data_IF_221955365671
#
_entry.id   IF_221955365671
#
_cell.length_a   1.000
_cell.length_b   1.000
_cell.length_c   1.000
_cell.angle_alpha   90.00
_cell.angle_beta   90.00
_cell.angle_gamma   90.00
#
_symmetry.space_group_name_H-M   'P 1'
#
loop_
_entity.id
_entity.type
_entity.pdbx_description
1 polymer ?
#
# COMPACT_ATOMS: atom_id res chain seq x y z
N UNK A 1 12.85 2.93 -11.71
CA UNK A 1 12.20 3.70 -11.56
C UNK A 1 11.20 3.39 -9.99
N UNK A 2 9.65 3.91 -10.18
CA UNK A 2 9.52 3.19 -8.59
C UNK A 2 9.28 1.94 -8.51
N UNK A 3 8.80 1.65 -9.39
CA UNK A 3 8.80 -0.51 -9.09
C UNK A 3 10.45 -0.65 -8.88
N UNK A 4 11.01 -0.45 -9.17
CA UNK A 4 12.58 -0.98 -9.15
C UNK A 4 12.98 -0.73 -7.68
N UNK A 5 12.98 0.08 -7.54
CA UNK A 5 13.16 0.78 -6.09
C UNK A 5 11.99 -0.49 -5.03
N UNK A 6 10.60 -0.41 -5.30
CA UNK A 6 10.43 -1.50 -3.88
C UNK A 6 10.82 -2.82 -4.18
N UNK A 7 10.98 -3.51 -5.63
CA UNK A 7 11.57 -4.51 -5.70
C UNK A 7 12.91 -4.85 -5.08
N UNK A 8 13.64 -4.16 -5.16
CA UNK A 8 15.05 -3.84 -3.95
C UNK A 8 14.60 -3.47 -2.67
N UNK A 9 13.75 -2.71 -2.07
CA UNK A 9 13.09 -2.98 -1.13
C UNK A 9 12.95 -4.05 -0.38
N UNK A 10 11.89 -5.03 -1.33
CA UNK A 10 11.52 -6.32 -0.96
C UNK A 10 12.28 -7.06 -0.89
N UNK A 11 13.29 -7.42 -1.69
CA UNK A 11 14.29 -8.63 -2.04
C UNK A 11 15.39 -8.39 -1.23
N UNK A 12 15.86 -7.18 -0.69
CA UNK A 12 17.26 -6.94 -0.08
C UNK A 12 17.29 -6.60 1.06
N UNK A 13 15.96 -6.05 1.47
CA UNK A 13 15.56 -5.61 3.03
C UNK A 13 14.59 -6.25 3.60
N UNK A 14 13.32 -6.65 3.20
CA UNK A 14 11.71 -7.15 3.93
C UNK A 14 12.49 -8.32 3.64
N UNK A 15 12.73 -9.21 2.60
CA UNK A 15 12.68 -11.23 2.43
C UNK A 15 14.13 -11.21 2.93
N UNK A 16 15.09 -10.40 3.87
CA UNK A 16 15.73 -10.98 4.18
C UNK A 16 15.69 -11.46 6.20
N UNK A 17 14.61 -10.68 6.24
CA UNK A 17 14.05 -10.75 7.77
C UNK A 17 13.62 -12.35 7.83
N UNK A 18 13.17 -12.95 9.62
CA UNK A 18 12.55 -14.05 9.55
C UNK A 18 11.19 -14.47 9.26
N UNK A 19 11.25 -15.60 8.78
CA UNK A 19 9.95 -15.86 8.25
C UNK A 19 8.44 -15.52 9.18
N UNK A 20 8.74 -15.72 10.44
CA UNK A 20 8.23 -15.71 11.66
C UNK A 20 7.99 -14.36 11.93
N UNK A 21 8.49 -13.36 11.19
CA UNK A 21 8.92 -11.57 11.09
C UNK A 21 7.09 -11.36 10.76
N UNK A 22 6.07 -10.84 11.89
CA UNK A 22 4.77 -10.33 11.68
C UNK A 22 4.27 -9.06 10.78
N UNK A 23 3.69 -9.04 9.44
CA UNK A 23 3.51 -8.24 8.58
C UNK A 23 2.07 -7.98 8.94
N UNK A 24 2.07 -6.05 9.21
CA UNK A 24 0.68 -5.22 9.30
C UNK A 24 0.94 -4.21 8.63
N UNK A 25 -0.32 -4.59 7.29
CA UNK A 25 -0.26 -4.01 6.31
C UNK A 25 -0.60 -2.66 6.69
N UNK A 26 -0.41 -1.29 6.20
CA UNK A 26 -1.06 0.27 6.04
C UNK A 26 -2.35 0.28 5.75
N UNK A 27 -2.69 -0.46 4.79
CA UNK A 27 -3.90 -0.69 3.92
C UNK A 27 -4.93 -2.08 3.56
N UNK A 28 -5.74 -2.33 3.43
CA UNK A 28 -6.36 -3.20 3.20
C UNK A 28 -7.48 -3.02 2.06
N UNK A 29 -8.04 -4.29 1.23
CA UNK A 29 -9.20 -3.97 0.71
C UNK A 29 -10.59 -4.29 0.93
N UNK A 30 -11.19 -3.14 0.65
CA UNK A 30 -12.47 -2.98 0.87
C UNK A 30 -13.19 -3.01 -0.58
N UNK A 31 -14.57 -3.74 -0.34
CA UNK A 31 -15.07 -3.95 -1.67
C UNK A 31 -16.09 -2.76 -1.90
N UNK A 32 -16.60 -2.88 -3.15
CA UNK A 32 -17.26 -1.62 -3.68
C UNK A 32 -18.68 -1.31 -2.33
N UNK A 33 -19.18 -2.34 -1.71
CA UNK A 33 -20.06 -2.31 -0.52
C UNK A 33 -19.54 -2.17 0.55
N UNK A 34 -18.61 -1.68 0.67
CA UNK A 34 -17.97 -1.21 1.91
C UNK A 34 -17.21 -1.98 2.94
N UNK A 35 -17.44 -3.50 2.39
CA UNK A 35 -16.98 -4.41 3.21
C UNK A 35 -15.79 -4.98 3.11
N UNK A 36 -14.87 -5.00 4.07
CA UNK A 36 -13.50 -5.40 4.18
C UNK A 36 -13.10 -7.16 3.51
N UNK A 37 -12.83 -7.40 2.67
CA UNK A 37 -12.74 -8.81 1.98
C UNK A 37 -11.81 -9.64 2.82
N UNK A 38 -10.56 -8.96 3.94
CA UNK A 38 -9.68 -9.80 4.26
C UNK A 38 -9.99 -9.94 5.68
N UNK A 39 -10.94 -9.69 6.86
CA UNK A 39 -11.32 -9.62 7.81
C UNK A 39 -12.34 -8.81 8.67
N UNK A 40 -13.30 -9.24 9.42
CA UNK A 40 -14.03 -8.77 10.33
C UNK A 40 -13.61 -7.27 10.65
N UNK A 41 -14.23 -6.57 11.02
CA UNK A 41 -14.06 -5.03 11.70
C UNK A 41 -13.32 -5.47 13.11
N UNK A 42 -12.33 -5.20 13.58
CA UNK A 42 -12.00 -4.85 14.73
C UNK A 42 -10.80 -6.58 14.77
N UNK A 43 -10.97 -7.50 13.77
CA UNK A 43 -10.25 -8.70 13.84
C UNK A 43 -9.13 -8.13 13.74
N UNK A 44 -7.38 -8.52 13.75
CA UNK A 44 -6.29 -8.47 13.51
C UNK A 44 -6.19 -9.10 12.04
N UNK A 45 -5.67 -8.38 11.13
CA UNK A 45 -4.72 -7.96 9.71
C UNK A 45 -3.82 -8.31 9.86
N UNK A 46 -2.73 -9.35 9.84
CA UNK A 46 -1.53 -9.72 9.85
C UNK A 46 -1.15 -10.88 9.16
N UNK A 47 0.03 -11.33 8.75
CA UNK A 47 0.16 -12.56 8.04
C UNK A 47 1.92 -12.57 8.90
N UNK A 48 2.45 -13.68 8.43
CA UNK A 48 3.90 -14.07 8.82
C UNK A 48 4.77 -13.40 7.42
N UNK A 49 5.64 -13.34 7.21
CA UNK A 49 6.29 -12.75 5.99
C UNK A 49 6.68 -14.57 5.45
N UNK A 50 6.68 -15.60 6.43
CA UNK A 50 6.80 -17.12 5.57
C UNK A 50 5.48 -17.33 4.64
N UNK A 51 4.46 -16.93 5.18
CA UNK A 51 3.28 -17.05 4.73
C UNK A 51 2.86 -16.72 3.43
N UNK A 52 3.42 -15.17 3.63
CA UNK A 52 3.69 -14.51 2.42
C UNK A 52 4.53 -14.77 0.91
N UNK A 53 5.46 -15.26 1.62
CA UNK A 53 6.49 -15.88 0.07
C UNK A 53 5.85 -17.50 -0.04
N UNK A 54 5.13 -17.75 0.48
CA UNK A 54 4.59 -19.14 0.08
C UNK A 54 3.04 -18.54 -0.83
N UNK A 55 2.59 -17.58 -0.63
CA UNK A 55 1.07 -16.77 -0.76
C UNK A 55 1.55 -16.38 -1.99
N UNK A 56 2.20 -15.42 -2.03
CA UNK A 56 2.31 -14.27 -3.27
C UNK A 56 4.04 -14.44 -4.19
N UNK A 57 2.91 -15.34 -5.08
CA UNK A 57 4.40 -15.38 -6.55
C UNK A 57 4.77 -14.15 -6.78
N UNK A 58 4.56 -12.64 -6.67
CA UNK A 58 5.28 -11.68 -6.91
C UNK A 58 6.67 -11.71 -6.15
N UNK A 59 6.93 -12.06 -5.04
CA UNK A 59 7.74 -11.78 -4.13
C UNK A 59 8.65 -12.96 -4.90
N UNK A 60 8.48 -13.96 -5.33
CA UNK A 60 9.38 -15.04 -6.59
C UNK A 60 9.61 -14.46 -7.53
N UNK A 61 9.10 -13.21 -8.25
CA UNK A 61 9.96 -13.06 -9.71
C UNK A 61 11.29 -12.81 -9.69
N UNK A 62 11.71 -12.61 -10.81
CA UNK A 62 12.63 -11.61 -11.01
C UNK A 62 12.39 -10.19 -11.05
N UNK A 63 13.25 -9.62 -10.98
CA UNK A 63 13.19 -8.06 -11.31
C UNK A 63 11.87 -7.38 -12.37
N UNK A 64 12.35 -8.18 -13.68
CA UNK A 64 11.79 -7.85 -15.02
C UNK A 64 10.38 -7.71 -15.04
N UNK A 65 10.46 -9.09 -14.92
CA UNK A 65 8.83 -10.12 -14.16
C UNK A 65 8.19 -9.40 -13.40
N UNK A 66 8.54 -8.90 -12.23
CA UNK A 66 8.24 -8.19 -11.74
C UNK A 66 7.46 -6.67 -11.60
N UNK A 67 8.22 -5.63 -12.63
CA UNK A 67 8.05 -4.48 -12.47
C UNK A 67 7.59 -4.10 -13.79
N UNK A 68 7.22 -5.61 -14.88
CA UNK A 68 6.39 -5.51 -15.60
C UNK A 68 4.65 -5.66 -14.85
N UNK A 69 4.54 -6.52 -14.50
CA UNK A 69 3.53 -7.18 -13.15
C UNK A 69 2.90 -5.69 -12.30
N UNK A 70 3.99 -5.02 -11.94
CA UNK A 70 3.57 -4.07 -10.86
C UNK A 70 2.99 -3.17 -11.30
N UNK A 71 3.53 -2.88 -12.87
CA UNK A 71 3.18 -1.54 -13.71
C UNK A 71 1.73 -1.28 -14.49
N UNK A 72 1.71 -2.43 -15.02
CA UNK A 72 0.39 -3.43 -15.43
C UNK A 72 -0.71 -2.27 -15.32
N UNK A 73 -1.34 -2.37 -14.61
CA UNK A 73 -2.55 -1.59 -13.96
C UNK A 73 -2.48 -0.62 -13.10
N UNK A 74 -1.30 0.57 -13.36
CA UNK A 74 -1.08 2.00 -13.23
C UNK A 74 -2.43 2.58 -12.73
N UNK A 75 -3.12 2.91 -11.45
CA UNK A 75 -4.37 3.86 -12.17
C UNK A 75 -3.61 5.38 -11.93
N UNK A 76 -4.41 5.76 -12.34
CA UNK A 76 -3.71 7.63 -12.53
C UNK A 76 -3.63 8.00 -11.15
N UNK A 77 -3.03 9.27 -10.84
CA UNK A 77 -2.32 9.38 -9.35
C UNK A 77 -3.83 10.28 -9.25
N UNK A 78 -3.85 10.28 -7.90
CA UNK A 78 -5.57 11.36 -7.47
C UNK A 78 -5.14 12.44 -7.43
N UNK A 79 -6.09 13.48 -8.17
CA UNK A 79 -5.91 14.62 -8.12
C UNK A 79 -5.22 15.60 -6.92
N UNK A 80 -5.52 14.49 -6.00
CA UNK A 80 -5.39 15.88 -4.33
C UNK A 80 -3.44 15.11 -4.04
N UNK A 81 -2.81 13.97 -4.73
CA UNK A 81 -1.79 13.52 -4.25
C UNK A 81 -0.79 14.65 -3.64
N UNK A 82 -0.43 15.52 -4.68
CA UNK A 82 0.23 16.70 -4.19
C UNK A 82 0.57 17.57 -2.96
N UNK A 83 -1.14 17.85 -2.80
CA UNK A 83 -1.55 18.80 -1.83
C UNK A 83 -1.21 17.57 0.03
N UNK A 84 -1.75 16.66 -0.67
CA UNK A 84 -1.67 15.33 0.48
C UNK A 84 -0.34 15.47 1.26
N UNK A 85 0.98 14.92 0.17
CA UNK A 85 2.38 14.95 0.58
C UNK A 85 2.68 16.24 0.90
N UNK A 86 2.21 17.58 0.30
CA UNK A 86 3.38 18.90 0.90
C UNK A 86 2.24 19.11 2.42
N UNK A 87 1.05 18.49 2.60
CA UNK A 87 0.70 18.65 4.33
C UNK A 87 1.53 17.37 5.29
N UNK A 88 1.34 16.34 4.41
CA UNK A 88 2.05 15.45 5.59
C UNK A 88 3.94 15.73 5.66
N UNK A 89 3.98 16.33 5.06
CA UNK A 89 5.43 16.83 4.82
C UNK A 89 5.94 18.47 5.76
N UNK A 90 4.80 18.70 6.05
CA UNK A 90 4.57 20.07 6.83
C UNK A 90 4.88 21.18 6.12
N UNK A 91 4.85 21.37 4.84
CA UNK A 91 5.22 22.66 3.75
C UNK A 91 4.04 23.27 3.45
N UNK A 92 2.76 22.63 3.98
CA UNK A 92 1.51 23.14 4.03
C UNK A 92 0.48 22.63 5.20
N UNK A 93 -0.57 23.42 5.32
CA UNK A 93 -1.81 22.86 6.31
C UNK A 93 -2.83 22.55 5.78
N UNK A 94 -3.80 22.31 6.51
CA UNK A 94 -5.76 22.31 6.26
C UNK A 94 -5.94 23.69 6.73
N UNK A 95 -6.45 24.26 5.98
CA UNK A 95 -7.43 25.54 6.78
C UNK A 95 -8.64 25.59 7.82
N UNK A 96 -9.11 24.03 8.19
CA UNK A 96 -9.79 23.18 9.51
C UNK A 96 -9.77 21.93 9.02
N UNK A 97 -10.62 21.46 10.16
CA UNK A 97 -11.51 19.87 10.17
C UNK A 97 -12.05 19.16 8.96
N UNK A 98 -12.67 20.33 8.22
CA UNK A 98 -13.57 19.89 7.04
C UNK A 98 -13.07 19.85 5.56
N UNK A 99 -11.95 20.33 5.80
CA UNK A 99 -10.86 20.78 4.59
C UNK A 99 -9.97 18.88 4.71
N UNK A 100 -9.67 18.99 6.25
CA UNK A 100 -9.00 17.50 6.19
C UNK A 100 -10.05 16.53 6.17
N UNK A 101 -11.17 16.05 6.57
CA UNK A 101 -12.14 15.49 6.14
C UNK A 101 -12.16 15.29 5.10
N UNK A 102 -12.27 16.32 4.19
CA UNK A 102 -12.76 16.12 2.07
C UNK A 102 -11.90 15.34 2.08
N UNK A 103 -9.73 15.82 2.80
CA UNK A 103 -9.07 15.35 1.96
C UNK A 103 -8.47 13.85 2.42
N UNK A 104 -8.84 13.27 3.48
CA UNK A 104 -9.24 11.81 3.58
C UNK A 104 -10.48 11.09 3.32
N UNK A 105 -11.69 11.62 2.88
CA UNK A 105 -12.63 10.76 2.45
C UNK A 105 -12.52 11.21 0.94
N UNK A 106 -12.22 12.16 0.31
CA UNK A 106 -12.14 12.26 -0.79
C UNK A 106 -11.28 11.18 -2.04
N UNK A 107 -10.80 11.56 -3.24
CA UNK A 107 -9.95 10.73 -4.15
C UNK A 107 -8.88 9.96 -3.75
N UNK A 108 -8.81 10.03 -2.13
CA UNK A 108 -7.32 9.61 -1.89
C UNK A 108 -7.53 7.93 -1.66
N UNK A 109 -7.79 7.20 -2.83
CA UNK A 109 -7.73 6.04 -3.30
C UNK A 109 -6.47 5.59 -3.37
N UNK A 110 -5.17 5.96 -2.40
CA UNK A 110 -4.11 4.96 -2.48
C UNK A 110 -3.65 3.55 -2.11
N UNK A 111 -4.97 3.19 -1.72
CA UNK A 111 -5.72 1.96 -1.29
C UNK A 111 -6.64 1.09 -2.16
N UNK A 112 -7.34 1.98 -3.08
CA UNK A 112 -8.43 1.24 -3.90
C UNK A 112 -8.09 0.56 -5.15
#
# INVERSE_FOLDING_TARGET
TGAELLYETLHDTLLSLPDETRVLPGHVSVGADGRYGVAAPGELVSATLGDLREGLDVLSMDESAFVARVTEDTPEKPANYERVIDINTGRASVGGEEEATELELGPNNCAA
#
